data_IF_632966126570
#
_entry.id   IF_632966126570
#
_cell.length_a   1.000
_cell.length_b   1.000
_cell.length_c   1.000
_cell.angle_alpha   90.00
_cell.angle_beta   90.00
_cell.angle_gamma   90.00
#
_symmetry.space_group_name_H-M   'P 1'
#
loop_
_entity.id
_entity.type
_entity.pdbx_description
1 polymer ?
#
# COMPACT_ATOMS: atom_id res chain seq x y z
N UNK A 1 16.76 -5.49 -62.41
CA UNK A 1 17.76 -5.65 -60.90
C UNK A 1 16.95 -4.80 -59.35
N UNK A 2 16.02 -4.01 -59.45
CA UNK A 2 15.69 -3.09 -58.83
C UNK A 2 14.19 -3.90 -58.34
N UNK A 3 13.70 -5.02 -58.18
CA UNK A 3 12.18 -4.98 -57.27
C UNK A 3 12.39 -6.04 -56.09
N UNK A 4 13.93 -6.99 -56.38
CA UNK A 4 14.16 -8.04 -55.61
C UNK A 4 14.29 -7.38 -53.80
N UNK A 5 15.24 -6.34 -53.73
CA UNK A 5 16.09 -5.84 -52.67
C UNK A 5 14.66 -5.37 -52.12
N UNK A 6 13.77 -4.64 -52.58
CA UNK A 6 12.27 -4.34 -51.60
C UNK A 6 11.83 -5.43 -50.62
N UNK A 7 11.67 -6.62 -51.19
CA UNK A 7 10.55 -7.84 -51.01
C UNK A 7 11.34 -8.04 -49.62
N UNK A 8 12.77 -7.85 -49.59
CA UNK A 8 13.95 -8.65 -48.54
C UNK A 8 13.90 -8.08 -47.40
N UNK A 9 13.47 -6.33 -47.42
CA UNK A 9 13.49 -5.24 -46.38
C UNK A 9 12.45 -5.46 -45.45
N UNK A 10 11.24 -5.97 -45.95
CA UNK A 10 10.36 -5.72 -44.98
C UNK A 10 10.04 -6.75 -44.38
N UNK A 11 10.43 -8.09 -45.09
CA UNK A 11 10.28 -9.39 -44.49
C UNK A 11 11.67 -9.26 -42.81
N UNK A 12 12.48 -8.55 -43.14
CA UNK A 12 13.69 -8.44 -42.34
C UNK A 12 13.08 -7.81 -41.16
N UNK A 13 12.28 -6.51 -41.30
CA UNK A 13 11.48 -5.46 -40.18
C UNK A 13 10.61 -6.39 -39.21
N UNK A 14 9.66 -7.28 -40.37
CA UNK A 14 8.94 -8.06 -39.22
C UNK A 14 9.17 -9.12 -38.52
N UNK A 15 10.61 -9.89 -39.04
CA UNK A 15 11.20 -10.87 -38.38
C UNK A 15 12.09 -10.39 -36.74
N UNK A 16 12.36 -8.91 -37.12
CA UNK A 16 13.02 -7.97 -36.01
C UNK A 16 12.14 -7.92 -34.94
N UNK A 17 10.89 -7.21 -35.77
CA UNK A 17 9.71 -6.99 -34.30
C UNK A 17 9.47 -8.09 -33.87
N UNK A 18 9.00 -9.36 -34.68
CA UNK A 18 8.92 -10.63 -34.29
C UNK A 18 9.59 -11.45 -32.69
N UNK A 19 11.17 -10.90 -33.16
CA UNK A 19 12.24 -11.38 -32.71
C UNK A 19 11.98 -10.73 -31.39
N UNK A 20 12.09 -9.17 -31.42
CA UNK A 20 11.62 -8.00 -30.03
C UNK A 20 10.81 -8.36 -29.15
N UNK A 21 9.79 -8.80 -29.77
CA UNK A 21 8.53 -8.85 -29.17
C UNK A 21 8.33 -10.60 -28.74
N UNK A 22 9.08 -11.20 -29.28
CA UNK A 22 9.42 -12.56 -28.81
C UNK A 22 10.39 -12.52 -27.46
N UNK A 23 11.73 -11.86 -27.25
CA UNK A 23 12.57 -11.49 -26.67
C UNK A 23 11.86 -10.83 -25.19
N UNK A 24 10.98 -9.53 -25.61
CA UNK A 24 10.36 -9.27 -24.32
C UNK A 24 9.26 -9.97 -23.54
N UNK A 25 8.78 -11.01 -24.54
CA UNK A 25 7.70 -11.96 -24.18
C UNK A 25 8.44 -13.08 -22.98
N UNK A 26 9.79 -13.37 -23.42
CA UNK A 26 10.58 -14.26 -22.81
C UNK A 26 11.64 -13.75 -21.29
N UNK A 27 11.24 -12.69 -20.65
CA UNK A 27 11.76 -12.43 -19.88
C UNK A 27 11.01 -12.73 -18.41
N UNK A 28 11.29 -13.30 -18.02
CA UNK A 28 10.48 -13.92 -16.60
C UNK A 28 10.58 -12.57 -15.66
N UNK A 29 10.44 -12.15 -14.98
CA UNK A 29 10.07 -10.58 -14.46
C UNK A 29 10.86 -11.17 -12.92
N UNK A 30 12.02 -11.59 -12.94
CA UNK A 30 12.85 -11.84 -11.79
C UNK A 30 13.27 -10.28 -10.71
N UNK A 31 13.91 -9.43 -11.53
CA UNK A 31 13.84 -8.06 -10.69
C UNK A 31 12.72 -7.96 -9.55
N UNK A 32 11.26 -7.69 -10.32
CA UNK A 32 9.93 -7.53 -9.90
C UNK A 32 9.99 -8.78 -8.84
N UNK A 33 10.41 -10.27 -9.05
CA UNK A 33 10.09 -10.52 -8.02
C UNK A 33 10.87 -10.55 -6.62
N UNK A 34 12.00 -10.34 -6.96
CA UNK A 34 13.14 -10.45 -6.22
C UNK A 34 12.96 -8.67 -5.39
N UNK A 35 12.30 -7.87 -6.28
CA UNK A 35 12.00 -6.72 -5.46
C UNK A 35 11.09 -6.57 -4.17
N UNK A 36 9.65 -7.27 -4.46
CA UNK A 36 8.24 -7.61 -3.73
C UNK A 36 9.05 -8.59 -2.32
N UNK A 37 9.88 -9.99 -2.74
CA UNK A 37 10.21 -10.64 -1.81
C UNK A 37 11.37 -9.95 -0.59
N UNK A 38 12.00 -8.83 -1.28
CA UNK A 38 12.95 -7.64 0.02
C UNK A 38 11.67 -7.16 0.76
N UNK A 39 10.40 -6.51 -0.24
CA UNK A 39 9.62 -5.88 0.55
C UNK A 39 8.99 -6.51 1.52
N UNK A 40 8.62 -8.14 0.86
CA UNK A 40 7.89 -8.88 1.96
C UNK A 40 8.92 -8.95 3.60
N UNK A 41 10.08 -9.50 3.11
CA UNK A 41 11.15 -9.58 4.36
C UNK A 41 11.39 -8.57 4.81
N UNK A 42 11.47 -7.26 4.34
CA UNK A 42 12.00 -6.12 5.02
C UNK A 42 11.41 -5.90 6.73
N UNK A 43 9.93 -6.12 6.63
CA UNK A 43 9.57 -5.62 8.26
C UNK A 43 10.09 -7.54 8.89
N UNK A 44 9.83 -8.43 9.04
CA UNK A 44 10.11 -9.49 9.68
C UNK A 44 11.89 -9.12 10.27
N UNK A 45 12.82 -8.85 9.30
CA UNK A 45 14.28 -8.65 9.71
C UNK A 45 14.13 -7.72 10.26
N UNK A 46 13.54 -6.40 10.20
CA UNK A 46 14.09 -5.26 10.78
C UNK A 46 13.74 -5.36 11.91
N UNK A 47 11.95 -6.36 12.26
CA UNK A 47 11.61 -6.53 13.69
C UNK A 47 12.48 -7.27 14.69
N UNK A 48 13.38 -8.35 13.90
CA UNK A 48 13.88 -9.45 14.78
C UNK A 48 15.73 -9.09 15.21
N UNK A 49 16.13 -8.07 14.14
CA UNK A 49 17.40 -7.66 14.07
C UNK A 49 17.33 -6.44 15.00
N UNK A 50 16.16 -5.77 15.38
CA UNK A 50 16.26 -4.09 16.15
C UNK A 50 15.62 -5.60 17.93
N UNK A 51 14.80 -6.39 17.76
CA UNK A 51 15.01 -7.37 19.28
C UNK A 51 16.02 -7.85 19.21
N UNK A 52 17.22 -8.50 18.68
CA UNK A 52 18.18 -9.22 19.05
C UNK A 52 17.74 -10.77 19.37
N UNK A 53 16.69 -10.87 19.54
CA UNK A 53 16.07 -12.60 19.57
C UNK A 53 15.11 -12.84 18.07
N UNK A 54 15.29 -14.26 18.41
CA UNK A 54 14.00 -14.91 17.37
C UNK A 54 12.85 -15.33 18.42
N UNK A 55 12.93 -15.55 19.62
CA UNK A 55 12.12 -16.17 21.07
C UNK A 55 11.40 -14.85 21.08
N UNK A 56 9.96 -14.62 19.89
CA UNK A 56 9.17 -13.61 20.19
C UNK A 56 8.07 -14.27 19.28
N UNK A 57 7.32 -15.13 20.03
CA UNK A 57 6.14 -15.53 19.67
C UNK A 57 4.80 -14.79 18.34
N UNK A 58 4.20 -13.41 19.19
CA UNK A 58 3.92 -12.63 18.59
C UNK A 58 4.69 -11.71 17.28
N UNK A 59 5.64 -11.74 17.08
CA UNK A 59 6.65 -11.29 15.75
C UNK A 59 6.76 -11.96 15.24
N UNK A 60 6.68 -13.38 15.23
CA UNK A 60 5.94 -14.23 13.82
C UNK A 60 4.59 -14.50 13.84
N UNK A 61 4.10 -14.74 14.50
CA UNK A 61 2.33 -14.25 13.98
C UNK A 61 2.18 -12.73 13.50
N UNK A 62 2.38 -11.97 13.79
CA UNK A 62 2.41 -10.55 13.16
C UNK A 62 3.25 -10.55 11.86
N UNK A 63 4.31 -11.53 11.45
CA UNK A 63 5.12 -11.19 10.70
C UNK A 63 4.31 -12.60 9.74
N UNK A 64 3.97 -13.50 9.88
CA UNK A 64 3.21 -14.26 8.96
C UNK A 64 2.20 -14.18 8.37
N UNK A 65 1.30 -13.33 9.32
CA UNK A 65 -0.20 -12.40 8.81
C UNK A 65 0.09 -11.69 7.70
N UNK A 66 1.00 -10.52 8.10
CA UNK A 66 1.21 -9.40 7.23
C UNK A 66 2.22 -9.80 6.04
N UNK A 67 2.61 -11.15 5.96
CA UNK A 67 3.52 -11.66 4.56
C UNK A 67 2.15 -12.18 3.91
N UNK A 68 0.84 -13.01 4.65
CA UNK A 68 -0.11 -13.84 3.96
C UNK A 68 -1.08 -12.84 3.12
N UNK A 69 -1.20 -12.02 4.49
CA UNK A 69 -2.35 -10.76 4.30
C UNK A 69 -1.91 -9.90 2.57
N UNK A 70 -0.70 -9.70 2.22
CA UNK A 70 0.00 -9.00 1.13
C UNK A 70 -0.09 -9.41 -0.09
N UNK A 71 0.20 -10.78 -0.04
CA UNK A 71 0.56 -11.89 -0.56
C UNK A 71 -1.02 -12.23 -1.30
N UNK A 72 -1.79 -12.15 -0.52
CA UNK A 72 -3.21 -12.20 -1.42
C UNK A 72 -3.59 -11.46 -1.75
N UNK A 73 -3.67 -10.28 -0.75
CA UNK A 73 -4.02 -8.76 -1.59
C UNK A 73 -3.99 -8.32 -2.63
N UNK A 74 -2.01 -8.26 -2.81
CA UNK A 74 -1.60 -8.35 -4.22
C UNK A 74 -2.28 -9.50 -5.81
N UNK A 75 -2.56 -10.80 -4.87
CA UNK A 75 -2.72 -11.66 -6.00
C UNK A 75 -3.87 -11.02 -6.98
N UNK A 76 -4.94 -10.96 -5.46
CA UNK A 76 -6.54 -10.73 -5.76
C UNK A 76 -6.43 -9.56 -7.01
N UNK A 77 -5.61 -8.44 -6.82
CA UNK A 77 -5.06 -6.75 -7.00
C UNK A 77 -4.73 -7.15 -8.75
N UNK A 78 -3.93 -8.04 -8.56
CA UNK A 78 -3.30 -8.35 -9.63
C UNK A 78 -4.26 -9.52 -10.62
N UNK A 79 -4.96 -9.95 -10.31
CA UNK A 79 -6.12 -11.14 -11.01
C UNK A 79 -7.51 -9.85 -11.15
N UNK A 80 -7.70 -9.07 -10.40
CA UNK A 80 -9.10 -8.55 -10.64
C UNK A 80 -9.01 -7.12 -11.09
N UNK A 81 -7.66 -6.35 -11.44
CA UNK A 81 -7.39 -4.96 -11.82
C UNK A 81 -6.13 -4.94 -12.46
N UNK A 82 -5.57 -5.55 -13.46
CA UNK A 82 -3.96 -5.72 -14.18
C UNK A 82 -3.64 -4.51 -14.42
N UNK A 83 -4.67 -3.56 -14.60
CA UNK A 83 -4.30 -2.17 -14.83
C UNK A 83 -3.80 -1.25 -13.45
N UNK A 84 -4.36 -1.37 -12.45
CA UNK A 84 -4.63 -0.90 -11.39
C UNK A 84 -2.80 -1.37 -10.40
N UNK A 85 -2.36 -3.07 -11.09
CA UNK A 85 -1.12 -2.90 -10.56
C UNK A 85 -0.23 -2.26 -11.34
N UNK A 86 -0.23 -2.21 -12.39
CA UNK A 86 0.68 -1.73 -13.47
C UNK A 86 0.54 0.25 -13.15
N UNK A 87 -0.07 0.41 -12.84
CA UNK A 87 -0.02 1.88 -12.00
C UNK A 87 0.91 2.07 -10.32
N UNK A 88 0.42 1.15 -9.88
CA UNK A 88 1.10 0.94 -8.47
C UNK A 88 2.58 0.37 -8.27
N UNK A 89 3.21 -0.17 -9.73
CA UNK A 89 4.50 -0.74 -10.30
C UNK A 89 5.03 0.55 -10.36
N UNK A 90 4.63 1.54 -11.71
CA UNK A 90 5.09 2.99 -11.97
C UNK A 90 4.83 3.79 -11.58
N UNK A 91 4.69 3.51 -9.81
CA UNK A 91 4.37 4.77 -8.93
C UNK A 91 5.76 5.65 -8.89
N UNK A 92 7.05 5.56 -9.51
CA UNK A 92 8.20 6.22 -9.61
C UNK A 92 7.79 7.21 -10.55
N UNK A 93 7.20 7.04 -11.50
CA UNK A 93 7.53 7.52 -12.93
C UNK A 93 6.28 8.35 -13.02
N UNK A 94 5.12 8.22 -11.87
CA UNK A 94 4.18 9.00 -12.22
C UNK A 94 4.23 10.32 -12.00
N UNK A 95 2.98 10.61 -13.07
CA UNK A 95 3.20 12.73 -13.63
C UNK A 95 2.06 12.81 -12.76
N UNK A 96 2.15 14.40 -12.55
CA UNK A 96 1.22 15.17 -11.70
C UNK A 96 1.12 14.53 -10.20
N UNK A 97 1.85 13.89 -9.57
CA UNK A 97 2.02 13.59 -8.05
C UNK A 97 1.98 15.31 -7.27
N UNK A 98 1.66 15.51 -6.29
CA UNK A 98 1.43 16.98 -5.67
C UNK A 98 2.88 16.76 -4.77
N UNK A 99 3.87 17.99 -4.70
CA UNK A 99 4.71 17.91 -4.12
C UNK A 99 4.88 17.89 -2.61
N UNK A 100 3.63 17.77 -1.88
CA UNK A 100 3.84 17.38 -0.75
C UNK A 100 3.73 16.20 -0.24
N UNK A 101 2.69 15.28 -1.31
CA UNK A 101 2.61 13.71 -1.41
C UNK A 101 4.10 13.33 -1.16
N UNK A 102 4.86 13.85 -1.85
CA UNK A 102 6.27 13.08 -2.33
C UNK A 102 7.34 13.07 -0.86
N UNK A 103 6.67 14.35 -0.08
CA UNK A 103 6.82 14.30 1.01
C UNK A 103 6.48 13.08 2.18
N UNK A 104 5.02 13.62 2.22
CA UNK A 104 4.70 12.67 3.34
C UNK A 104 4.76 11.25 2.76
N UNK A 105 4.65 11.04 1.50
CA UNK A 105 4.70 9.61 1.13
C UNK A 105 5.73 8.73 1.67
N UNK A 106 6.71 9.54 1.26
CA UNK A 106 7.96 8.92 2.01
C UNK A 106 8.44 8.90 3.50
N UNK A 107 7.95 9.96 4.15
CA UNK A 107 8.16 9.92 5.60
C UNK A 107 7.00 8.98 6.13
N UNK A 108 5.88 8.68 5.52
CA UNK A 108 4.79 7.83 6.26
C UNK A 108 5.18 6.42 5.94
N UNK A 109 5.37 5.68 4.56
CA UNK A 109 5.29 4.74 4.25
C UNK A 109 6.71 3.78 4.50
N UNK A 110 7.96 4.35 4.28
CA UNK A 110 8.90 4.39 4.42
C UNK A 110 9.15 4.25 6.05
N UNK A 111 9.37 5.70 6.53
CA UNK A 111 10.14 5.67 7.67
C UNK A 111 8.72 5.12 9.14
N UNK A 112 7.62 5.95 8.61
CA UNK A 112 6.48 5.57 9.77
C UNK A 112 6.32 3.94 10.45
N UNK A 113 6.35 3.24 8.99
CA UNK A 113 6.14 1.77 9.53
C UNK A 113 7.36 1.29 10.11
N UNK A 114 8.69 1.74 9.81
CA UNK A 114 9.95 1.18 10.00
C UNK A 114 9.62 1.26 11.41
N UNK A 115 9.53 2.87 11.53
CA UNK A 115 9.59 3.12 13.10
C UNK A 115 9.34 2.48 13.86
N UNK A 116 7.97 2.09 13.92
CA UNK A 116 7.03 1.30 14.78
C UNK A 116 7.86 -0.06 14.84
N UNK A 117 8.57 -0.69 13.57
CA UNK A 117 8.89 -2.04 14.35
C UNK A 117 10.45 -1.78 14.81
N UNK A 118 11.31 -0.86 14.29
CA UNK A 118 12.80 -0.81 15.10
C UNK A 118 12.07 -0.78 16.98
N UNK A 119 11.19 0.22 17.00
CA UNK A 119 11.17 1.01 18.07
C UNK A 119 10.27 -0.39 18.96
N UNK A 120 9.71 -1.22 18.47
CA UNK A 120 8.83 -2.51 19.00
C UNK A 120 9.97 -3.49 19.19
N UNK A 121 10.55 -3.71 18.17
CA UNK A 121 11.98 -4.86 18.78
C UNK A 121 12.68 -4.02 19.38
N UNK A 122 13.36 -2.77 19.56
CA UNK A 122 14.10 -2.35 20.72
C UNK A 122 13.20 -2.07 22.28
N UNK A 123 12.15 -2.35 22.19
CA UNK A 123 11.59 -2.47 23.54
C UNK A 123 11.46 -4.23 24.10
N UNK A 124 11.09 -4.85 22.92
CA UNK A 124 11.93 -6.52 23.20
C UNK A 124 13.21 -6.78 23.84
N UNK A 125 13.80 -6.09 23.33
CA UNK A 125 15.33 -6.24 23.51
C UNK A 125 16.00 -5.61 25.04
N UNK A 126 15.09 -4.71 25.59
CA UNK A 126 15.80 -3.60 26.54
C UNK A 126 14.33 -4.00 27.58
N UNK A 127 13.81 -4.73 27.47
CA UNK A 127 12.45 -5.35 28.27
C UNK A 127 11.95 -4.05 29.22
N UNK A 128 11.50 -2.94 27.80
CA UNK A 128 10.92 -1.93 28.76
C UNK A 128 9.79 -1.98 29.45
N UNK A 129 9.37 -1.17 30.55
CA UNK A 129 7.76 -1.82 31.18
C UNK A 129 6.64 -0.73 30.49
N UNK A 130 5.59 -0.79 30.46
CA UNK A 130 5.26 -2.34 31.05
C UNK A 130 4.91 -3.34 29.89
N UNK A 131 4.89 -4.74 30.14
CA UNK A 131 4.01 -5.61 29.68
C UNK A 131 2.41 -5.97 29.96
N UNK A 132 2.18 -5.70 28.31
CA UNK A 132 0.87 -6.33 28.12
C UNK A 132 0.38 -7.69 28.63
N UNK A 133 -1.42 -7.44 28.81
CA UNK A 133 -1.83 -8.77 28.84
C UNK A 133 -2.35 -9.53 28.00
N UNK A 134 -1.83 -11.32 27.59
CA UNK A 134 -2.06 -12.00 26.63
C UNK A 134 -3.51 -11.88 26.12
N UNK A 135 -4.57 -11.15 26.23
CA UNK A 135 -6.08 -10.80 25.97
C UNK A 135 -5.74 -10.05 24.88
N UNK A 136 -4.65 -8.84 24.92
CA UNK A 136 -5.17 -7.84 24.50
C UNK A 136 -3.99 -7.99 22.81
N UNK A 137 -3.35 -8.73 22.66
CA UNK A 137 -2.86 -9.10 21.17
C UNK A 137 -3.89 -9.87 20.04
N UNK A 138 -4.74 -10.43 20.90
CA UNK A 138 -5.49 -11.25 20.21
C UNK A 138 -6.88 -10.31 20.13
N UNK A 139 -7.55 -9.46 20.38
CA UNK A 139 -8.00 -8.36 20.54
C UNK A 139 -7.61 -7.24 19.13
N UNK A 140 -6.23 -7.14 19.05
CA UNK A 140 -5.82 -6.13 18.21
C UNK A 140 -5.25 -6.90 16.84
N UNK A 141 -5.01 -8.48 17.07
CA UNK A 141 -4.98 -9.20 15.90
C UNK A 141 -6.24 -9.15 14.84
N UNK A 142 -7.52 -8.73 15.79
CA UNK A 142 -9.10 -8.94 14.79
C UNK A 142 -8.99 -7.47 14.30
N UNK A 143 -8.41 -6.34 15.05
CA UNK A 143 -8.86 -5.23 14.36
C UNK A 143 -7.88 -4.90 13.29
N UNK A 144 -6.69 -5.70 13.49
CA UNK A 144 -5.77 -5.40 12.38
C UNK A 144 -6.38 -6.16 10.78
N UNK A 145 -6.45 -7.49 11.60
CA UNK A 145 -7.37 -8.39 9.92
C UNK A 145 -8.31 -7.26 9.74
N UNK A 146 -9.18 -6.56 10.41
CA UNK A 146 -10.31 -5.80 10.14
C UNK A 146 -9.97 -4.51 8.69
N UNK A 147 -9.09 -4.07 9.73
CA UNK A 147 -8.56 -2.76 9.23
C UNK A 147 -8.08 -3.33 7.68
N UNK A 148 -6.87 -4.21 7.48
CA UNK A 148 -6.43 -4.72 6.71
C UNK A 148 -7.34 -4.89 5.54
N UNK A 149 -8.46 -5.88 5.62
CA UNK A 149 -9.74 -6.03 4.56
C UNK A 149 -10.10 -4.94 4.31
N UNK A 150 -10.51 -3.89 5.14
CA UNK A 150 -10.95 -2.70 4.87
C UNK A 150 -10.39 -2.47 3.77
N UNK A 151 -8.92 -1.86 3.65
CA UNK A 151 -8.04 -1.56 2.86
C UNK A 151 -7.89 -1.92 1.28
N UNK A 152 -7.77 -3.34 1.61
CA UNK A 152 -7.90 -4.29 0.22
C UNK A 152 -9.21 -4.21 0.10
N UNK A 153 -10.19 -4.02 0.25
CA UNK A 153 -11.70 -3.75 -0.14
C UNK A 153 -11.93 -2.93 -1.36
N UNK A 154 -11.29 -1.57 -0.48
CA UNK A 154 -10.82 -0.07 -1.02
C UNK A 154 -10.24 -0.44 -2.22
N UNK A 155 -8.76 -0.98 -2.17
CA UNK A 155 -8.06 -1.36 -3.43
C UNK A 155 -8.21 -1.73 -4.27
N UNK A 156 -9.29 -2.74 -4.01
CA UNK A 156 -9.92 -3.70 -5.36
C UNK A 156 -11.19 -3.42 -5.89
N UNK A 157 -12.06 -2.55 -5.06
CA UNK A 157 -13.31 -1.79 -5.39
C UNK A 157 -12.30 -0.75 -6.97
N UNK A 158 -11.87 0.20 -6.57
CA UNK A 158 -11.17 1.53 -7.34
C UNK A 158 -10.15 1.11 -7.61
N UNK A 159 -10.19 1.29 -9.36
CA UNK A 159 -9.44 1.37 -10.28
C UNK A 159 -8.11 2.55 -10.60
N UNK A 160 -8.67 3.54 -9.62
CA UNK A 160 -7.61 4.36 -9.80
C UNK A 160 -6.82 4.59 -8.10
N UNK A 161 -7.07 3.62 -6.75
CA UNK A 161 -6.16 3.52 -5.72
C UNK A 161 -4.79 3.34 -5.98
N UNK A 162 -4.33 4.50 -6.21
CA UNK A 162 -2.64 5.31 -6.05
C UNK A 162 -1.81 4.82 -4.89
N UNK A 163 -0.65 4.73 -5.44
CA UNK A 163 0.32 4.70 -3.94
C UNK A 163 0.91 6.20 -3.47
N UNK A 164 0.09 7.46 -4.84
CA UNK A 164 0.83 8.54 -4.34
C UNK A 164 -0.66 9.44 -5.16
N UNK A 165 -0.62 10.72 -4.32
CA UNK A 165 -1.69 11.69 -4.75
C UNK A 165 -1.87 12.49 -6.25
N UNK A 166 -2.33 11.75 -7.11
CA UNK A 166 -2.10 12.85 -8.25
C UNK A 166 -3.80 12.35 -8.95
N UNK A 167 -3.83 13.05 -10.00
CA UNK A 167 -5.48 12.71 -10.95
C UNK A 167 -4.94 12.40 -12.04
N UNK A 168 -5.37 11.33 -12.08
CA UNK A 168 -5.14 10.20 -13.31
C UNK A 168 -5.37 10.28 -14.30
N UNK A 169 -5.31 11.38 -14.64
CA UNK A 169 -6.03 11.68 -16.65
C UNK A 169 -5.72 11.17 -17.38
N UNK A 170 -4.55 10.66 -17.57
CA UNK A 170 -3.89 9.68 -18.13
C UNK A 170 -4.61 8.23 -18.67
N UNK A 171 -5.24 8.02 -17.35
CA UNK A 171 -6.31 6.49 -17.24
C UNK A 171 -7.93 6.93 -17.41
N UNK A 172 -8.35 8.46 -17.48
CA UNK A 172 -9.41 8.39 -17.22
C UNK A 172 -10.36 8.74 -16.06
N UNK A 173 -9.35 9.29 -14.91
CA UNK A 173 -10.03 9.33 -13.41
C UNK A 173 -11.28 9.89 -13.37
N UNK A 174 -12.02 8.11 -12.47
CA UNK A 174 -13.35 9.13 -11.93
C UNK A 174 -13.98 8.32 -10.41
N UNK A 175 -14.65 8.87 -10.20
CA UNK A 175 -15.07 9.02 -8.45
C UNK A 175 -15.95 7.36 -8.28
N UNK A 176 -14.75 6.46 -7.66
CA UNK A 176 -15.27 5.36 -6.77
C UNK A 176 -16.40 5.60 -5.73
N UNK A 177 -17.57 4.63 -6.27
CA UNK A 177 -18.51 5.43 -5.06
C UNK A 177 -19.22 3.82 -4.69
N UNK A 178 -18.33 2.66 -5.20
CA UNK A 178 -19.09 1.46 -4.63
C UNK A 178 -18.31 0.57 -3.92
N UNK A 179 -17.98 -0.55 -3.40
CA UNK A 179 -17.67 -0.73 -1.73
C UNK A 179 -17.57 -0.06 -0.44
N UNK A 180 -16.13 -0.22 0.22
CA UNK A 180 -16.54 0.78 1.00
C UNK A 180 -16.70 2.32 1.15
N UNK A 181 -16.40 2.88 0.18
CA UNK A 181 -16.32 3.96 -0.66
C UNK A 181 -18.32 4.74 -0.46
N UNK A 182 -18.95 3.70 0.06
CA UNK A 182 -20.55 4.24 -0.09
C UNK A 182 -20.83 4.58 1.81
N UNK A 183 -20.05 4.43 2.51
CA UNK A 183 -19.63 4.56 3.73
C UNK A 183 -18.64 5.86 4.05
N UNK A 184 -17.57 5.82 3.67
CA UNK A 184 -16.58 6.70 3.95
C UNK A 184 -15.45 7.17 3.33
N UNK A 185 -15.18 8.23 2.83
CA UNK A 185 -14.55 8.76 1.49
C UNK A 185 -13.07 7.94 1.37
N UNK A 186 -12.37 7.60 2.47
CA UNK A 186 -11.48 7.34 2.52
C UNK A 186 -11.07 5.85 3.21
N UNK A 187 -11.87 4.94 2.76
CA UNK A 187 -11.99 3.76 3.50
C UNK A 187 -9.88 3.02 3.71
N UNK A 188 -9.81 2.94 2.80
CA UNK A 188 -8.14 2.71 2.39
C UNK A 188 -7.29 2.99 3.48
N UNK A 189 -7.12 4.48 3.93
CA UNK A 189 -6.88 5.21 5.00
C UNK A 189 -7.45 4.83 6.08
N UNK A 190 -8.36 5.04 6.55
CA UNK A 190 -9.29 4.33 7.69
C UNK A 190 -8.36 2.87 8.05
N UNK A 191 -8.31 2.08 7.09
CA UNK A 191 -8.01 0.49 6.97
C UNK A 191 -6.62 0.57 7.91
N UNK A 192 -5.60 1.00 6.83
CA UNK A 192 -4.80 1.51 7.35
C UNK A 192 -4.27 2.17 8.36
N UNK A 193 -5.09 3.24 9.03
CA UNK A 193 -4.95 3.55 10.29
C UNK A 193 -5.06 2.48 11.14
N UNK A 194 -6.27 1.82 11.55
CA UNK A 194 -6.18 0.53 12.26
C UNK A 194 -5.41 -0.28 12.15
N UNK A 195 -4.95 -0.84 11.14
CA UNK A 195 -3.68 -1.76 10.96
C UNK A 195 -2.66 -0.97 12.25
N UNK A 196 -2.11 0.26 11.66
CA UNK A 196 -1.27 0.80 11.84
C UNK A 196 -1.04 0.72 13.80
N UNK A 197 -2.01 1.35 14.11
CA UNK A 197 -2.65 1.92 15.64
C UNK A 197 -2.42 0.24 16.29
N UNK A 198 -2.95 -1.17 15.88
CA UNK A 198 -3.01 -2.34 16.35
C UNK A 198 -1.65 -2.64 16.46
N UNK A 199 -0.88 -2.36 15.87
CA UNK A 199 0.59 -3.46 15.54
C UNK A 199 1.44 -2.95 16.74
N UNK A 200 1.16 -1.96 17.36
CA UNK A 200 1.85 -2.32 19.23
C UNK A 200 1.39 -3.02 20.17
N UNK A 201 0.30 -3.56 20.03
CA UNK A 201 -0.49 -4.13 21.36
C UNK A 201 -0.45 -5.92 20.26
N UNK A 202 -0.39 -5.72 19.13
CA UNK A 202 -0.25 -6.83 18.67
C UNK A 202 1.53 -7.81 19.35
N UNK A 203 2.39 -6.48 19.03
CA UNK A 203 3.89 -6.75 19.48
C UNK A 203 3.96 -6.75 20.94
N UNK A 204 2.83 -6.31 21.58
CA UNK A 204 2.90 -6.10 22.99
C UNK A 204 4.24 -5.16 23.52
N UNK A 205 4.45 -4.12 22.63
CA UNK A 205 5.16 -2.93 23.08
C UNK A 205 4.28 -1.62 22.98
N UNK A 206 4.43 -1.00 24.45
CA UNK A 206 4.03 0.14 24.35
C UNK A 206 4.51 1.45 24.13
N UNK A 207 5.95 1.25 23.43
CA UNK A 207 6.66 2.37 23.18
C UNK A 207 6.15 2.59 21.31
N UNK A 208 6.27 1.46 20.96
CA UNK A 208 5.65 1.57 19.31
C UNK A 208 4.32 2.30 19.55
N UNK A 209 3.40 3.12 20.25
CA UNK A 209 2.40 3.15 20.28
C UNK A 209 2.91 4.89 19.76
N UNK A 210 3.93 5.21 20.56
CA UNK A 210 4.51 6.81 19.90
C UNK A 210 4.88 7.30 18.23
N UNK A 211 5.01 6.08 18.29
CA UNK A 211 5.49 6.39 15.84
C UNK A 211 3.84 6.00 15.46
N UNK A 212 3.44 4.79 16.04
CA UNK A 212 2.26 4.75 15.58
C UNK A 212 1.12 5.59 15.75
N UNK A 213 0.94 6.37 16.65
CA UNK A 213 0.17 7.73 16.67
C UNK A 213 0.46 8.54 15.73
N UNK A 214 2.10 9.09 15.75
CA UNK A 214 2.60 10.17 14.76
C UNK A 214 2.23 9.88 13.30
N UNK A 215 2.31 8.55 13.05
CA UNK A 215 2.11 7.91 11.55
C UNK A 215 0.53 7.95 11.38
N UNK A 216 -0.57 7.44 12.40
CA UNK A 216 -1.93 7.77 12.01
C UNK A 216 -2.20 9.49 12.23
N UNK A 217 -1.45 10.54 12.42
CA UNK A 217 -1.65 11.54 12.40
C UNK A 217 -1.34 12.12 11.07
N UNK A 218 -0.16 11.58 10.51
CA UNK A 218 0.32 12.00 9.26
C UNK A 218 -0.69 11.74 8.33
N UNK A 219 -1.01 10.22 8.13
CA UNK A 219 -2.06 9.43 7.72
C UNK A 219 -3.27 10.52 7.73
N UNK A 220 -4.00 10.97 8.37
CA UNK A 220 -5.09 11.87 8.80
C UNK A 220 -4.45 13.05 8.19
N UNK A 221 -3.52 13.89 8.05
CA UNK A 221 -2.88 15.01 7.64
C UNK A 221 -3.53 14.66 5.89
N UNK A 222 -2.97 13.58 5.76
CA UNK A 222 -2.66 13.43 3.97
C UNK A 222 -4.15 12.72 3.83
N UNK A 223 -4.53 12.60 4.36
CA UNK A 223 -5.96 12.22 3.95
C UNK A 223 -7.05 13.22 3.74
N UNK A 224 -7.07 14.62 4.55
CA UNK A 224 -7.41 15.87 4.47
C UNK A 224 -6.87 16.62 3.08
N UNK A 225 -5.33 16.65 2.71
CA UNK A 225 -5.19 17.09 1.31
C UNK A 225 -5.09 16.16 0.44
N UNK A 226 -5.28 14.95 0.48
CA UNK A 226 -5.96 14.11 -0.61
C UNK A 226 -7.47 14.30 -0.81
N UNK A 227 -8.47 14.51 0.17
CA UNK A 227 -9.43 15.08 0.21
C UNK A 227 -9.59 16.28 -0.75
N UNK A 228 -9.13 17.17 -0.70
CA UNK A 228 -9.25 18.43 -0.33
C UNK A 228 -8.86 18.90 -2.39
N UNK A 229 -7.84 18.03 -2.35
CA UNK A 229 -6.90 18.32 -3.84
C UNK A 229 -8.28 17.13 -4.62
N UNK A 230 -9.05 16.61 -4.77
CA UNK A 230 -10.16 15.45 -5.19
C UNK A 230 -11.39 16.54 -5.15
N UNK A 231 -11.74 17.23 -4.16
CA UNK A 231 -12.68 17.82 -4.72
C UNK A 231 -12.30 19.67 -5.58
N UNK A 232 -10.97 19.79 -5.46
CA UNK A 232 -10.82 21.05 -5.63
C UNK A 232 -10.29 20.15 -8.05
N UNK A 233 -10.46 19.29 -7.99
CA UNK A 233 -9.67 18.42 -8.89
C UNK A 233 -10.27 17.41 -10.01
N UNK A 234 -10.84 16.90 -8.94
CA UNK A 234 -11.66 15.64 -10.05
C UNK A 234 -13.03 16.03 -10.09
N UNK A 235 -13.38 15.64 -11.46
CA UNK A 235 -15.17 15.83 -11.86
C UNK A 235 -15.86 15.04 -11.07
N UNK A 236 -16.82 15.67 -10.49
CA UNK A 236 -17.76 15.04 -9.54
C UNK A 236 -17.50 14.77 -8.56
N UNK A 237 -16.61 14.71 -7.82
CA UNK A 237 -16.50 14.44 -6.48
C UNK A 237 -16.97 15.45 -5.52
N UNK A 238 -16.88 16.40 -5.52
CA UNK A 238 -17.81 17.11 -4.92
C UNK A 238 -19.34 16.69 -4.55
N UNK A 239 -19.78 16.65 -5.52
CA UNK A 239 -21.34 15.82 -5.74
C UNK A 239 -21.37 14.57 -4.81
N UNK A 240 -20.11 14.01 -5.11
CA UNK A 240 -20.30 13.00 -4.48
C UNK A 240 -19.94 12.97 -2.46
N UNK A 241 -18.77 13.71 -2.14
CA UNK A 241 -18.78 14.52 -1.20
C UNK A 241 -19.90 15.16 -0.52
N UNK A 242 -20.83 15.40 -1.07
CA UNK A 242 -22.16 15.86 -0.50
C UNK A 242 -23.14 14.33 0.09
N UNK A 243 -23.14 13.15 -0.42
CA UNK A 243 -23.40 12.66 -0.36
C UNK A 243 -22.92 11.30 0.83
N UNK A 244 -21.57 11.44 0.76
CA UNK A 244 -20.90 10.82 2.18
C UNK A 244 -19.80 11.44 2.63
N UNK A 245 -20.59 11.71 3.51
CA UNK A 245 -19.99 12.87 4.31
C UNK A 245 -18.70 12.72 4.95
N UNK A 246 -18.48 11.84 5.52
CA UNK A 246 -17.66 10.94 6.55
C UNK A 246 -16.08 10.78 5.55
N UNK A 247 -15.28 11.31 6.00
CA UNK A 247 -14.00 10.80 5.33
C UNK A 247 -13.46 9.38 5.94
N UNK A 248 -13.03 9.33 7.33
CA UNK A 248 -12.34 7.90 7.69
C UNK A 248 -13.71 7.82 9.04
N UNK A 249 -14.34 8.10 9.60
CA UNK A 249 -14.99 7.34 10.82
C UNK A 249 -16.26 7.90 10.85
N UNK A 250 -17.60 6.89 10.41
CA UNK A 250 -18.80 7.90 10.81
C UNK A 250 -19.38 8.00 11.66
N UNK A 251 -19.64 9.60 11.93
CA UNK A 251 -20.10 10.64 13.36
C UNK A 251 -18.98 11.26 13.61
N UNK A 252 -17.93 10.76 13.25
CA UNK A 252 -16.86 11.82 13.76
C UNK A 252 -16.30 12.78 12.93
N UNK A 253 -15.67 12.34 11.53
CA UNK A 253 -15.35 13.24 10.38
C UNK A 253 -15.25 12.39 8.98
#
# INVERSE_FOLDING_TARGET
MSEEKKHNVNDNLSVENVNEQAEAANQFPWKALIGFAIYLLLAPVVLFISAGTWQWEWAWVYSGMTIILTVVSRVLMFRMNPGLAQERASYRDAQGVKPWDRVLGVVAFLYGNLAILIVAGLDKRFGWPPEISLTVPLVALVIALLGFFLGTWALLVNRFFSAVVRIQTDRGHTVCTTGPYRFVRHPGYAGGILFCLATPFILETVWALVPAVLMAALMIVRTALEDKTLQAELDGYRKYARKVRYRLLPGVW
#
